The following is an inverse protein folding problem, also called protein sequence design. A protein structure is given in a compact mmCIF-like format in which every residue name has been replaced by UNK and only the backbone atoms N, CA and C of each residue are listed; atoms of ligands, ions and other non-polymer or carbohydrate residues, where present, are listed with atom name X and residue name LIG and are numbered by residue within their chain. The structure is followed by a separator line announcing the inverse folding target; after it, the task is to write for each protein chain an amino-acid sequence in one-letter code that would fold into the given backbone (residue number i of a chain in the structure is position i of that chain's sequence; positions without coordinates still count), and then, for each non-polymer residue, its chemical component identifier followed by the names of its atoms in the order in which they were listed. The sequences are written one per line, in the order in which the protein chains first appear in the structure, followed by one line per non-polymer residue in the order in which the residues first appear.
data_IF_951976203215
#
_entry.id   IF_951976203215
#
_cell.length_a   1.000
_cell.length_b   1.000
_cell.length_c   1.000
_cell.angle_alpha   90.00
_cell.angle_beta   90.00
_cell.angle_gamma   90.00
#
_symmetry.space_group_name_H-M   'P 1'
#
loop_
_entity.id
_entity.type
_entity.pdbx_description
1 polymer ?
#
# COMPACT_ATOMS: atom_id res chain seq x y z
N UNK A 1 -0.08 -31.94 -24.16
CA UNK A 1 -0.62 -30.77 -23.82
C UNK A 1 -0.13 -30.17 -25.59
N UNK A 2 -1.19 -29.63 -25.82
CA UNK A 2 -1.35 -29.22 -27.12
C UNK A 2 -0.60 -27.21 -27.36
N UNK A 3 -0.47 -26.74 -28.31
CA UNK A 3 0.06 -25.43 -28.62
C UNK A 3 -0.95 -24.28 -28.38
N UNK A 4 -1.90 -24.81 -28.55
CA UNK A 4 -3.02 -23.67 -27.90
C UNK A 4 -3.26 -23.57 -26.33
N UNK A 5 -3.35 -24.85 -25.44
CA UNK A 5 -3.22 -25.21 -23.88
C UNK A 5 -2.17 -24.30 -23.81
N UNK A 6 -0.67 -23.74 -24.40
CA UNK A 6 0.20 -22.88 -23.79
C UNK A 6 -0.02 -21.27 -23.99
N UNK A 7 -0.81 -21.08 -25.24
CA UNK A 7 -1.00 -19.80 -25.61
C UNK A 7 -2.36 -19.90 -24.84
N UNK A 8 -2.92 -20.36 -24.42
CA UNK A 8 -4.16 -20.16 -23.04
C UNK A 8 -3.56 -19.96 -22.24
N UNK A 9 -2.56 -20.82 -21.22
CA UNK A 9 -2.02 -20.71 -20.43
C UNK A 9 -1.24 -19.69 -19.92
N UNK A 10 -0.60 -18.61 -20.78
CA UNK A 10 0.04 -17.38 -21.16
C UNK A 10 -1.11 -15.96 -21.16
N UNK A 11 -1.78 -16.18 -21.85
CA UNK A 11 -3.11 -15.15 -22.32
C UNK A 11 -3.09 -15.13 -20.61
N UNK A 12 -3.96 -16.05 -20.08
CA UNK A 12 -4.56 -15.80 -18.36
C UNK A 12 -3.46 -15.15 -17.75
N UNK A 13 -1.87 -15.78 -17.54
CA UNK A 13 -0.85 -15.13 -16.67
C UNK A 13 -0.69 -14.05 -16.65
N UNK A 14 -0.70 -13.42 -18.14
CA UNK A 14 -0.48 -11.77 -18.56
C UNK A 14 -1.67 -11.27 -18.01
N UNK A 15 -2.87 -11.50 -17.90
CA UNK A 15 -4.08 -10.95 -17.25
C UNK A 15 -3.99 -10.63 -15.85
N UNK A 16 -3.87 -11.60 -15.70
CA UNK A 16 -3.90 -12.20 -13.80
C UNK A 16 -2.57 -11.16 -13.29
N UNK A 17 -1.43 -11.46 -14.17
CA UNK A 17 0.03 -10.19 -13.65
C UNK A 17 -0.52 -8.63 -13.76
N UNK A 18 -0.66 -8.28 -15.03
CA UNK A 18 -1.42 -6.78 -15.14
C UNK A 18 -2.26 -6.42 -14.10
N UNK A 19 -3.71 -6.99 -13.92
CA UNK A 19 -4.78 -7.06 -12.96
C UNK A 19 -3.99 -6.70 -11.70
N UNK A 20 -3.33 -8.14 -11.56
CA UNK A 20 -2.33 -7.92 -9.81
C UNK A 20 -1.44 -6.34 -9.71
N UNK A 21 -0.76 -6.02 -11.03
CA UNK A 21 0.18 -4.96 -10.97
C UNK A 21 -1.01 -3.30 -10.94
N UNK A 22 -1.91 -3.56 -11.79
CA UNK A 22 -3.48 -2.68 -11.10
C UNK A 22 -4.04 -2.24 -9.99
N UNK A 23 -4.10 -3.45 -9.41
CA UNK A 23 -4.34 -2.96 -8.25
C UNK A 23 -3.45 -2.52 -7.24
N UNK A 24 -2.47 -3.32 -7.24
CA UNK A 24 -1.43 -2.90 -6.72
C UNK A 24 -0.82 -0.99 -6.68
N UNK A 25 -1.59 -0.64 -7.72
CA UNK A 25 -1.20 0.69 -8.19
C UNK A 25 -2.04 1.56 -7.93
N UNK A 26 -3.54 0.87 -7.91
CA UNK A 26 -4.49 2.06 -6.49
C UNK A 26 -4.29 2.19 -5.44
N UNK A 27 -3.42 2.19 -4.94
CA UNK A 27 -2.91 2.78 -3.66
C UNK A 27 -4.35 3.66 -3.26
N UNK A 28 -4.94 3.55 -2.88
CA UNK A 28 -5.92 4.08 -1.67
C UNK A 28 -4.97 5.44 -0.96
N UNK A 29 -3.74 6.19 -0.77
CA UNK A 29 -3.64 7.13 -0.25
C UNK A 29 -4.61 7.67 0.83
N UNK A 30 -4.83 7.66 2.03
CA UNK A 30 -5.32 8.12 2.87
C UNK A 30 -4.51 9.44 3.33
N UNK A 31 -5.54 10.58 3.41
CA UNK A 31 -4.67 11.89 3.39
C UNK A 31 -4.14 11.75 4.64
N UNK A 32 -2.69 12.31 4.64
CA UNK A 32 -2.37 12.79 6.06
C UNK A 32 -2.92 13.62 6.98
N UNK A 33 -2.83 13.05 8.32
CA UNK A 33 -3.21 14.09 9.65
C UNK A 33 -2.16 15.02 9.64
N UNK A 34 -2.57 16.37 9.74
CA UNK A 34 -1.65 17.71 9.68
C UNK A 34 -1.65 18.72 10.84
N UNK A 35 -1.38 19.22 12.28
CA UNK A 35 -1.54 20.17 12.83
C UNK A 35 -0.42 21.36 13.00
N UNK A 36 -0.37 22.31 12.43
CA UNK A 36 0.35 23.35 12.60
C UNK A 36 2.00 23.01 11.90
N UNK A 37 1.51 22.35 11.02
CA UNK A 37 2.84 21.80 10.09
C UNK A 37 3.31 20.54 10.85
N UNK A 38 3.19 20.00 11.23
CA UNK A 38 3.22 19.02 12.08
C UNK A 38 2.27 17.55 11.58
N UNK A 39 3.00 16.46 11.46
CA UNK A 39 2.72 14.94 10.54
C UNK A 39 2.06 14.30 11.99
N UNK A 40 1.19 13.67 12.11
CA UNK A 40 0.26 12.88 12.95
C UNK A 40 0.24 11.37 12.50
N UNK A 41 0.07 10.81 13.33
CA UNK A 41 -0.55 8.99 13.34
C UNK A 41 -2.01 9.46 13.46
N UNK A 42 -2.69 9.33 11.99
CA UNK A 42 -4.37 8.61 11.91
C UNK A 42 -5.08 8.20 13.46
N UNK A 43 -4.21 7.03 13.89
CA UNK A 43 -4.90 5.89 14.44
C UNK A 43 -4.49 6.45 16.29
N UNK A 44 -3.40 7.38 16.34
CA UNK A 44 -3.39 7.73 18.18
C UNK A 44 -2.99 8.99 17.79
N UNK A 45 -2.45 9.73 16.85
CA UNK A 45 -2.46 11.31 17.29
C UNK A 45 -0.53 11.82 17.36
N UNK A 46 0.02 10.44 17.83
CA UNK A 46 1.25 10.30 18.13
C UNK A 46 2.20 11.40 16.93
N UNK A 47 3.35 12.20 17.33
CA UNK A 47 3.86 12.94 15.84
C UNK A 47 4.48 11.82 15.11
N UNK A 48 4.83 11.76 13.39
CA UNK A 48 5.21 11.44 12.79
C UNK A 48 6.82 11.95 12.54
N UNK A 49 7.81 11.03 13.58
CA UNK A 49 9.24 11.27 13.51
C UNK A 49 9.54 11.84 12.41
N UNK A 50 10.87 12.37 12.15
CA UNK A 50 11.37 12.66 10.85
C UNK A 50 12.18 11.23 10.14
N UNK A 51 12.82 10.38 11.05
CA UNK A 51 12.84 9.20 10.52
C UNK A 51 12.02 8.09 9.26
N UNK A 52 10.61 8.28 10.53
CA UNK A 52 9.30 8.01 9.61
C UNK A 52 9.33 8.21 8.29
N UNK A 53 9.11 9.70 7.95
CA UNK A 53 8.66 10.32 7.29
C UNK A 53 10.03 10.25 5.84
N UNK A 54 11.11 10.42 6.16
CA UNK A 54 11.94 9.71 5.29
C UNK A 54 12.14 8.75 5.06
N UNK A 55 11.46 7.39 5.20
CA UNK A 55 11.94 6.51 4.68
C UNK A 55 10.48 6.02 4.20
N UNK A 56 9.53 6.60 4.62
CA UNK A 56 7.66 6.69 3.75
C UNK A 56 7.50 8.09 3.86
N UNK A 57 7.74 9.23 2.76
CA UNK A 57 7.14 10.08 2.62
C UNK A 57 5.34 10.45 2.81
N UNK A 58 4.81 9.07 2.83
CA UNK A 58 3.27 9.41 2.54
C UNK A 58 3.03 8.57 3.80
N UNK A 59 3.96 8.28 4.95
CA UNK A 59 3.03 8.08 6.32
C UNK A 59 2.14 8.24 6.40
N UNK A 60 1.23 7.57 6.77
CA UNK A 60 0.08 8.80 7.54
C UNK A 60 -0.32 8.17 9.30
N UNK A 61 0.62 6.96 9.41
CA UNK A 61 0.67 5.98 10.44
C UNK A 61 2.21 6.14 11.60
N UNK A 62 2.18 5.80 12.58
CA UNK A 62 3.26 5.16 13.20
C UNK A 62 3.64 3.82 12.97
N UNK A 63 4.68 3.27 13.45
CA UNK A 63 4.72 2.17 12.97
C UNK A 63 3.92 1.25 13.70
N UNK A 64 4.11 1.13 14.86
CA UNK A 64 2.88 0.11 15.56
C UNK A 64 1.57 0.09 14.98
N UNK A 65 1.01 1.46 14.88
CA UNK A 65 -0.69 1.76 13.92
C UNK A 65 -0.77 0.96 12.89
N UNK A 66 0.31 1.29 11.71
CA UNK A 66 0.34 0.77 10.28
C UNK A 66 0.86 -1.22 10.38
N UNK A 67 1.40 -1.41 12.16
CA UNK A 67 1.46 -3.04 11.72
C UNK A 67 -0.01 -3.00 12.32
N UNK A 68 -0.47 -2.67 12.88
CA UNK A 68 -2.20 -3.17 13.36
C UNK A 68 -3.05 -2.67 12.70
N UNK A 69 -3.11 -1.82 11.70
CA UNK A 69 -4.06 -1.48 10.66
C UNK A 69 -3.74 -2.60 9.28
N UNK A 70 -2.42 -2.69 8.98
CA UNK A 70 -2.35 -3.73 7.78
C UNK A 70 -2.95 -5.23 8.42
N UNK A 71 -2.44 -6.01 9.63
CA UNK A 71 -3.28 -6.87 10.32
C UNK A 71 -4.84 -6.82 10.08
N UNK A 72 -5.39 -5.33 10.23
CA UNK A 72 -6.83 -5.61 10.41
C UNK A 72 -6.92 -5.73 9.05
N UNK A 73 -6.71 -4.91 7.94
CA UNK A 73 -6.53 -5.30 6.54
C UNK A 73 -6.53 -6.19 5.49
N UNK A 74 -5.59 -6.98 5.53
CA UNK A 74 -5.14 -8.41 5.67
C UNK A 74 -6.74 -9.67 5.53
#
# INVERSE_FOLDING_TARGET
MDERSFEEAQALTERLTRAGIEQALQVHLEPPLEINGQRLCRDCDSALGAPRLRANPNAVRCVACQTDHDRRGA
#
